data_IF_296404053786
#
_entry.id   IF_296404053786
#
_cell.length_a   1.000
_cell.length_b   1.000
_cell.length_c   1.000
_cell.angle_alpha   90.00
_cell.angle_beta   90.00
_cell.angle_gamma   90.00
#
_symmetry.space_group_name_H-M   'P 1'
#
loop_
_entity.id
_entity.type
_entity.pdbx_description
1 polymer ?
#
# COMPACT_ATOMS: atom_id res chain seq x y z
N UNK A 1 -22.48 -17.11 5.34
CA UNK A 1 -22.32 -16.07 4.80
C UNK A 1 -22.09 -14.83 5.81
N UNK A 2 -20.55 -14.15 5.23
CA UNK A 2 -20.06 -13.17 5.61
C UNK A 2 -19.52 -12.25 4.48
N UNK A 3 -20.07 -11.52 3.86
CA UNK A 3 -20.17 -10.41 2.91
C UNK A 3 -19.38 -9.50 3.96
N UNK A 4 -17.91 -9.01 3.70
CA UNK A 4 -17.11 -7.70 3.83
C UNK A 4 -15.93 -8.23 3.06
N UNK A 5 -14.97 -7.69 2.13
CA UNK A 5 -14.33 -7.14 1.56
C UNK A 5 -14.27 -6.92 0.16
N UNK A 6 -15.23 -5.83 0.26
CA UNK A 6 -15.26 -5.28 -1.10
C UNK A 6 -13.70 -4.11 -1.30
N UNK A 7 -13.11 -4.59 -2.12
CA UNK A 7 -11.82 -3.80 -2.86
C UNK A 7 -10.52 -4.28 -1.83
N UNK A 8 -10.22 -4.88 -1.57
CA UNK A 8 -8.78 -5.21 -1.56
C UNK A 8 -8.13 -4.85 -2.52
N UNK A 9 -7.93 -3.82 -2.78
CA UNK A 9 -6.88 -2.74 -4.04
C UNK A 9 -6.41 -3.86 -4.34
N UNK A 10 -6.20 -4.58 -5.28
CA UNK A 10 -5.10 -4.99 -5.81
C UNK A 10 -3.41 -4.46 -6.48
N UNK A 11 -3.22 -4.09 -5.43
CA UNK A 11 -1.87 -3.01 -6.36
C UNK A 11 -1.28 -4.16 -7.10
N UNK A 12 -1.10 -5.15 -7.54
CA UNK A 12 -0.10 -5.47 -8.23
C UNK A 12 -0.83 -5.74 -9.52
N UNK A 13 -2.11 -5.88 -9.60
CA UNK A 13 -3.32 -5.84 -10.71
C UNK A 13 -2.99 -4.37 -11.22
N UNK A 14 -3.06 -3.43 -10.29
CA UNK A 14 -3.56 -1.91 -10.36
C UNK A 14 -1.64 -1.52 -11.36
N UNK A 15 -1.00 -1.61 -10.33
CA UNK A 15 0.74 -1.69 -10.77
C UNK A 15 1.08 -1.98 -12.44
N UNK A 16 0.64 -3.61 -12.66
CA UNK A 16 0.89 -4.28 -13.76
C UNK A 16 0.16 -3.25 -15.25
N UNK A 17 -1.27 -3.32 -15.04
CA UNK A 17 -2.02 -2.29 -15.92
C UNK A 17 -1.35 -0.94 -16.06
N UNK A 18 -0.87 -0.62 -15.57
CA UNK A 18 0.09 1.03 -15.55
C UNK A 18 1.27 0.96 -16.17
N UNK A 19 1.86 -0.34 -15.70
CA UNK A 19 2.99 -0.81 -16.54
C UNK A 19 2.49 -1.00 -17.88
N UNK A 20 1.68 -1.76 -18.54
CA UNK A 20 1.87 -2.30 -19.58
C UNK A 20 1.22 -0.68 -20.35
N UNK A 21 0.56 -0.24 -19.79
CA UNK A 21 -0.13 1.35 -20.43
C UNK A 21 1.18 2.38 -20.71
N UNK A 22 2.43 2.34 -19.82
CA UNK A 22 3.52 3.47 -20.02
C UNK A 22 4.70 2.83 -20.88
N UNK A 23 4.24 1.46 -21.11
CA UNK A 23 5.31 0.99 -22.46
C UNK A 23 4.45 1.10 -23.47
N UNK A 24 2.93 1.05 -23.59
CA UNK A 24 2.88 1.20 -24.99
C UNK A 24 2.60 2.84 -25.29
N UNK A 25 2.33 3.69 -24.23
CA UNK A 25 2.55 5.08 -24.04
C UNK A 25 4.01 5.68 -24.78
N UNK A 26 5.24 4.83 -24.08
CA UNK A 26 6.00 5.27 -24.38
C UNK A 26 6.93 4.90 -25.94
N UNK A 27 5.83 3.87 -26.12
CA UNK A 27 6.29 3.47 -27.69
C UNK A 27 5.15 3.91 -28.98
N UNK A 28 4.56 4.44 -28.47
CA UNK A 28 3.65 5.53 -29.42
C UNK A 28 3.79 7.01 -29.41
N UNK A 29 4.04 7.53 -28.23
CA UNK A 29 4.31 8.73 -27.99
C UNK A 29 5.30 8.83 -27.81
N UNK A 30 6.05 8.78 -27.01
CA UNK A 30 7.40 8.62 -26.63
C UNK A 30 7.08 9.48 -25.18
N UNK A 31 8.36 9.90 -24.44
CA UNK A 31 8.17 9.91 -23.02
C UNK A 31 8.18 11.03 -22.75
N UNK A 32 8.15 12.50 -23.88
CA UNK A 32 7.58 13.79 -23.21
C UNK A 32 6.54 13.95 -23.34
N UNK A 33 5.71 13.06 -23.96
CA UNK A 33 4.45 12.89 -24.04
C UNK A 33 3.25 13.70 -22.54
N UNK A 34 2.51 13.95 -23.55
CA UNK A 34 1.48 14.38 -22.00
C UNK A 34 1.01 12.95 -21.78
N UNK A 35 0.41 12.16 -22.42
CA UNK A 35 0.20 10.62 -22.25
C UNK A 35 0.99 9.99 -21.12
N UNK A 36 2.04 9.91 -21.79
CA UNK A 36 3.04 8.97 -20.74
C UNK A 36 3.20 9.66 -19.50
N UNK A 37 3.46 11.23 -19.24
CA UNK A 37 4.01 11.65 -18.52
C UNK A 37 2.11 11.57 -17.22
N UNK A 38 1.16 11.61 -17.83
CA UNK A 38 -0.44 11.25 -17.19
C UNK A 38 -0.36 10.00 -16.50
N UNK A 39 0.23 8.70 -17.09
CA UNK A 39 0.05 7.84 -16.63
C UNK A 39 1.46 7.35 -15.34
N UNK A 40 2.20 8.17 -16.00
CA UNK A 40 3.49 8.30 -14.91
C UNK A 40 3.26 8.59 -13.94
N UNK A 41 2.07 10.07 -13.61
CA UNK A 41 1.78 10.56 -12.15
C UNK A 41 0.75 9.41 -12.23
N UNK A 42 -0.06 8.70 -12.47
CA UNK A 42 -0.74 7.61 -11.94
C UNK A 42 -0.05 6.50 -11.67
N UNK A 43 1.17 5.98 -11.69
CA UNK A 43 1.98 5.19 -10.95
C UNK A 43 2.54 5.76 -9.66
N UNK A 44 2.78 7.27 -9.74
CA UNK A 44 3.34 8.12 -8.62
C UNK A 44 2.62 7.77 -7.51
N UNK A 45 1.28 8.11 -7.91
CA UNK A 45 -0.01 8.15 -6.76
C UNK A 45 -0.24 6.75 -5.94
N UNK A 46 0.00 5.80 -7.44
CA UNK A 46 -0.27 4.02 -6.63
C UNK A 46 0.50 3.84 -5.88
N UNK A 47 1.79 4.42 -6.09
CA UNK A 47 3.38 3.85 -5.36
C UNK A 47 2.89 4.50 -3.96
N UNK A 48 2.49 5.84 -3.99
CA UNK A 48 2.30 6.33 -2.46
C UNK A 48 1.12 6.15 -1.49
N UNK A 49 0.27 5.32 -2.16
CA UNK A 49 -1.30 4.86 -1.33
C UNK A 49 -0.58 3.39 -1.03
N UNK A 50 0.32 2.64 -1.74
CA UNK A 50 0.66 1.48 -1.02
C UNK A 50 1.48 1.54 0.20
N UNK A 51 2.48 2.80 0.15
CA UNK A 51 3.65 3.14 1.24
C UNK A 51 2.28 3.73 2.15
N UNK A 52 1.80 5.07 2.19
CA UNK A 52 0.42 5.03 3.00
C UNK A 52 -0.38 3.67 3.70
N UNK A 53 -0.68 2.90 3.76
CA UNK A 53 -1.03 1.69 3.53
C UNK A 53 -0.42 0.87 4.31
N UNK A 54 1.33 0.87 4.12
CA UNK A 54 2.27 0.11 4.48
C UNK A 54 2.34 0.37 6.24
N UNK A 55 1.90 1.94 5.85
CA UNK A 55 2.78 2.79 7.44
C UNK A 55 1.31 2.50 7.92
N UNK A 56 0.42 2.45 7.97
CA UNK A 56 -0.93 2.52 8.44
C UNK A 56 -1.01 0.74 9.45
N UNK A 57 -0.52 -0.18 8.63
CA UNK A 57 -0.37 -1.66 8.99
C UNK A 57 0.21 -1.56 10.01
N UNK A 58 1.95 -0.70 9.90
CA UNK A 58 2.62 -0.55 10.50
C UNK A 58 2.51 -0.05 11.95
N UNK A 59 1.37 0.97 11.82
CA UNK A 59 1.04 1.51 13.07
C UNK A 59 0.35 0.81 13.78
N UNK A 60 -0.57 0.12 13.08
CA UNK A 60 -1.89 -0.84 13.85
C UNK A 60 -1.04 -1.73 14.29
N UNK A 61 0.12 -2.32 14.24
CA UNK A 61 0.85 -3.19 15.00
C UNK A 61 1.90 -2.91 16.07
N UNK A 62 1.60 -2.10 16.53
CA UNK A 62 2.14 -0.81 17.38
C UNK A 62 1.14 -1.35 18.75
N UNK A 63 1.51 -2.64 19.12
CA UNK A 63 1.26 -2.96 21.10
C UNK A 63 0.16 -2.47 21.45
N UNK A 64 -0.57 -3.33 21.68
CA UNK A 64 -2.25 -3.37 22.39
C UNK A 64 -1.50 -2.83 23.66
N UNK A 65 -1.98 -1.50 24.36
CA UNK A 65 -1.48 -1.16 25.19
C UNK A 65 -2.00 -2.18 26.39
N UNK A 66 -2.89 -3.29 26.28
CA UNK A 66 -3.32 -4.35 27.25
C UNK A 66 -2.59 -4.92 26.75
N UNK A 67 -2.38 -5.36 25.69
CA UNK A 67 -1.00 -6.47 25.64
C UNK A 67 0.38 -5.92 26.66
N UNK A 68 1.10 -4.48 26.20
CA UNK A 68 2.00 -4.37 27.37
C UNK A 68 1.68 -4.15 28.29
N UNK A 69 0.56 -4.11 29.33
CA UNK A 69 0.08 -3.89 30.44
C UNK A 69 0.51 -5.21 31.18
N UNK A 70 -0.19 -6.23 30.39
CA UNK A 70 -0.12 -7.84 30.77
C UNK A 70 1.52 -8.08 30.49
N UNK A 71 2.00 -8.06 29.74
CA UNK A 71 3.35 -8.39 29.99
C UNK A 71 4.54 -7.60 30.92
N UNK A 72 4.11 -6.46 31.61
CA UNK A 72 4.78 -5.53 32.50
C UNK A 72 4.31 -6.27 33.50
N UNK A 73 3.39 -6.78 33.94
CA UNK A 73 2.30 -7.26 35.10
C UNK A 73 2.98 -9.30 35.20
N UNK A 74 3.46 -9.74 34.20
CA UNK A 74 4.41 -10.70 34.53
C UNK A 74 5.52 -10.40 34.89
N UNK A 75 6.41 -9.82 34.36
CA UNK A 75 7.66 -9.31 34.86
C UNK A 75 7.85 -9.13 36.63
N UNK A 76 6.42 -8.47 37.08
CA UNK A 76 6.37 -7.70 38.64
C UNK A 76 6.36 -9.26 39.50
N UNK A 77 5.97 -10.44 38.95
CA UNK A 77 5.63 -11.56 39.72
C UNK A 77 6.61 -12.55 39.79
N UNK A 78 7.86 -12.07 39.45
CA UNK A 78 9.45 -13.02 39.19
C UNK A 78 10.31 -12.05 40.13
N UNK A 79 9.55 -11.33 41.48
CA UNK A 79 10.02 -11.58 42.70
C UNK A 79 10.11 -11.81 43.88
#
# INVERSE_FOLDING_TARGET
MEQRNQNIVDYNESLRKISNSLENALKTFGPSSRQYQTILEMLKECLRDIENESQKQSKAQVVDADMLSIAMGFLEIGK
#
